data_IF_263364444471
#
_entry.id   IF_263364444471
#
_cell.length_a   1.000
_cell.length_b   1.000
_cell.length_c   1.000
_cell.angle_alpha   90.00
_cell.angle_beta   90.00
_cell.angle_gamma   90.00
#
_symmetry.space_group_name_H-M   'P 1'
#
loop_
_entity.id
_entity.type
_entity.pdbx_description
1 polymer ?
#
# COMPACT_ATOMS: atom_id res chain seq x y z
N UNK A 1 -19.90 30.57 -30.51
CA UNK A 1 -19.57 29.10 -29.86
C UNK A 1 -21.12 29.19 -28.57
N UNK A 2 -22.06 28.85 -28.82
CA UNK A 2 -23.03 29.02 -27.38
C UNK A 2 -22.57 27.54 -26.70
N UNK A 3 -22.38 27.91 -25.37
CA UNK A 3 -22.29 26.65 -24.90
C UNK A 3 -23.09 26.27 -23.66
N UNK A 4 -24.50 25.04 -23.82
CA UNK A 4 -25.32 25.07 -22.84
C UNK A 4 -24.66 23.91 -21.65
N UNK A 5 -24.52 24.59 -20.74
CA UNK A 5 -24.16 23.96 -19.70
C UNK A 5 -25.16 23.16 -19.02
N UNK A 6 -25.48 21.30 -18.88
CA UNK A 6 -26.82 20.59 -18.73
C UNK A 6 -27.10 21.30 -16.95
N UNK A 7 -28.11 20.64 -16.57
CA UNK A 7 -28.52 20.72 -15.07
C UNK A 7 -27.27 20.37 -14.13
N UNK A 8 -27.19 21.03 -13.33
CA UNK A 8 -25.85 21.01 -12.61
C UNK A 8 -27.09 20.23 -10.92
N UNK A 9 -25.87 18.69 -10.53
CA UNK A 9 -26.00 17.83 -9.76
C UNK A 9 -25.11 17.41 -8.06
N UNK A 10 -26.12 17.40 -7.54
CA UNK A 10 -25.22 16.88 -6.16
C UNK A 10 -24.90 15.91 -5.88
N UNK A 11 -23.40 15.81 -5.72
CA UNK A 11 -23.41 14.22 -5.41
C UNK A 11 -24.30 13.44 -4.08
N UNK A 12 -24.92 12.53 -4.12
CA UNK A 12 -25.27 12.20 -2.74
C UNK A 12 -24.74 11.18 -2.13
N UNK A 13 -24.21 10.03 -2.70
CA UNK A 13 -23.47 8.93 -2.26
C UNK A 13 -22.17 8.69 -3.19
N UNK A 14 -21.46 7.83 -3.04
CA UNK A 14 -20.48 6.51 -3.86
C UNK A 14 -20.46 5.44 -3.05
N UNK A 15 -21.01 4.93 -3.61
CA UNK A 15 -21.10 3.07 -3.77
C UNK A 15 -19.57 2.54 -4.30
N UNK A 16 -19.25 1.51 -3.79
CA UNK A 16 -18.40 0.78 -4.00
C UNK A 16 -18.25 -0.37 -3.93
N UNK A 17 -18.17 -0.99 -5.09
CA UNK A 17 -18.74 -2.66 -5.82
C UNK A 17 -17.78 -3.02 -6.22
N UNK A 18 -17.33 -3.99 -5.59
CA UNK A 18 -16.13 -5.40 -5.26
C UNK A 18 -15.14 -5.37 -4.57
N UNK A 19 -14.71 -4.50 -3.53
CA UNK A 19 -14.16 -4.02 -3.08
C UNK A 19 -14.17 -5.48 -1.77
N UNK A 20 -13.34 -6.76 -2.00
CA UNK A 20 -13.99 -7.64 -0.72
C UNK A 20 -12.90 -7.88 0.00
N UNK A 21 -11.58 -6.89 -0.07
CA UNK A 21 -10.23 -7.17 0.82
C UNK A 21 -10.01 -5.57 1.05
N UNK A 22 -10.07 -5.16 0.54
CA UNK A 22 -10.01 -3.52 0.44
C UNK A 22 -11.07 -2.66 1.68
N UNK A 23 -10.77 -1.78 2.45
CA UNK A 23 -11.93 -1.34 3.31
C UNK A 23 -12.43 -0.14 2.17
N UNK A 24 -13.69 0.28 2.64
CA UNK A 24 -14.14 1.46 1.59
C UNK A 24 -13.66 2.77 2.36
N UNK A 25 -13.19 2.60 3.25
CA UNK A 25 -12.32 3.66 4.13
C UNK A 25 -11.01 4.07 3.12
N UNK A 26 -10.43 3.15 2.82
CA UNK A 26 -8.95 3.78 2.01
C UNK A 26 -9.34 4.19 0.76
N UNK A 27 -10.15 3.54 0.04
CA UNK A 27 -10.91 4.00 -1.49
C UNK A 27 -11.82 5.94 -1.19
N UNK A 28 -12.21 5.77 -0.20
CA UNK A 28 -13.13 7.10 -0.02
C UNK A 28 -12.20 8.06 0.64
N UNK A 29 -10.80 7.76 0.72
CA UNK A 29 -10.18 9.07 1.20
C UNK A 29 -9.23 9.35 0.10
N UNK A 30 -9.41 8.95 -1.02
CA UNK A 30 -8.97 9.29 -2.28
C UNK A 30 -9.79 10.40 -3.37
N UNK A 31 -11.14 9.80 -3.10
CA UNK A 31 -12.47 10.74 -3.91
C UNK A 31 -11.86 12.11 -3.41
N UNK A 32 -11.74 13.03 -4.38
CA UNK A 32 -11.81 14.72 -4.12
C UNK A 32 -12.92 14.64 -4.16
N UNK A 33 -13.97 14.79 -4.59
CA UNK A 33 -15.78 15.16 -4.71
C UNK A 33 -16.37 14.60 -3.37
N UNK A 34 -16.53 14.93 -2.50
CA UNK A 34 -17.31 15.27 -1.06
C UNK A 34 -18.83 14.31 -1.24
N UNK A 35 -19.25 13.99 -0.44
CA UNK A 35 -20.88 13.87 -0.35
C UNK A 35 -21.26 14.77 0.14
N UNK A 36 -22.32 15.37 -0.71
CA UNK A 36 -23.00 16.98 -0.48
C UNK A 36 -22.78 17.83 -1.31
N UNK A 37 -21.54 17.93 -2.11
CA UNK A 37 -21.37 19.01 -3.16
C UNK A 37 -21.56 18.51 -4.36
N UNK A 38 -21.68 19.55 -5.68
CA UNK A 38 -22.01 20.07 -6.42
C UNK A 38 -21.13 18.80 -7.36
N UNK A 39 -21.32 18.12 -8.54
CA UNK A 39 -20.38 17.18 -9.26
C UNK A 39 -19.80 17.80 -9.97
N UNK A 40 -18.37 17.50 -9.65
CA UNK A 40 -17.17 18.05 -10.65
C UNK A 40 -16.50 17.00 -11.78
N UNK A 41 -16.91 16.92 -12.64
CA UNK A 41 -16.23 15.53 -13.21
C UNK A 41 -14.72 15.99 -12.92
N UNK A 42 -14.49 17.24 -13.34
CA UNK A 42 -12.60 17.03 -13.32
C UNK A 42 -12.25 16.22 -12.24
N UNK A 43 -12.74 17.30 -10.80
CA UNK A 43 -12.16 16.36 -9.64
C UNK A 43 -13.12 14.76 -9.69
N UNK A 44 -13.60 14.20 -9.93
CA UNK A 44 -13.67 12.85 -10.66
C UNK A 44 -12.82 12.16 -10.89
N UNK A 45 -12.53 12.81 -12.36
CA UNK A 45 -11.29 11.78 -13.34
C UNK A 45 -10.13 11.83 -12.27
N UNK A 46 -10.27 13.00 -11.45
CA UNK A 46 -8.52 13.31 -10.41
C UNK A 46 -8.58 12.13 -9.81
N UNK A 47 -9.88 11.65 -9.32
CA UNK A 47 -10.39 10.84 -7.78
C UNK A 47 -10.00 9.10 -8.66
N UNK A 48 -10.33 9.05 -9.62
CA UNK A 48 -9.89 8.13 -10.15
C UNK A 48 -8.80 7.54 -10.45
N UNK A 49 -7.61 8.63 -11.06
CA UNK A 49 -6.52 8.50 -11.38
C UNK A 49 -5.64 8.50 -9.75
N UNK A 50 -6.16 8.71 -8.62
CA UNK A 50 -5.55 8.45 -7.21
C UNK A 50 -6.03 7.29 -6.96
N UNK A 51 -7.24 6.31 -6.92
CA UNK A 51 -7.39 5.09 -6.43
C UNK A 51 -6.77 4.06 -8.14
N UNK A 52 -6.26 4.39 -9.11
CA UNK A 52 -4.99 4.29 -9.96
C UNK A 52 -4.08 4.03 -9.06
N UNK A 53 -3.30 5.05 -8.97
CA UNK A 53 -2.32 5.48 -8.47
C UNK A 53 -2.03 4.59 -7.24
N UNK A 54 -3.09 3.88 -6.36
CA UNK A 54 -2.77 2.95 -5.52
C UNK A 54 -2.52 1.71 -5.62
N UNK A 55 -2.35 1.31 -6.91
CA UNK A 55 -2.03 -0.13 -7.36
C UNK A 55 -2.90 -1.32 -6.78
N UNK A 56 -3.73 -0.95 -6.08
CA UNK A 56 -4.82 -1.96 -5.43
C UNK A 56 -6.24 -2.40 -6.12
N UNK A 57 -6.45 -1.98 -7.35
CA UNK A 57 -7.23 -2.56 -8.07
C UNK A 57 -6.49 -2.54 -9.95
N UNK A 58 -7.40 -3.38 -10.35
CA UNK A 58 -7.04 -2.97 -11.90
C UNK A 58 -7.49 -1.80 -12.33
N UNK A 59 -7.28 -0.93 -13.20
CA UNK A 59 -7.21 0.10 -14.00
C UNK A 59 -8.81 0.69 -14.03
N UNK A 60 -9.10 1.41 -13.35
CA UNK A 60 -10.43 1.68 -12.71
C UNK A 60 -10.68 2.92 -14.05
N UNK A 61 -11.62 3.07 -14.61
CA UNK A 61 -11.94 3.66 -16.33
C UNK A 61 -13.32 4.85 -15.89
N UNK A 62 -13.63 5.79 -16.44
CA UNK A 62 -15.24 6.20 -16.38
C UNK A 62 -15.76 5.70 -16.76
N UNK A 63 -15.77 4.73 -17.52
CA UNK A 63 -17.28 3.44 -17.83
C UNK A 63 -17.09 2.11 -16.78
N UNK A 64 -16.72 2.40 -15.80
CA UNK A 64 -16.32 1.28 -14.46
C UNK A 64 -17.44 2.12 -13.47
N UNK A 65 -18.17 3.42 -13.48
CA UNK A 65 -18.67 4.16 -12.84
C UNK A 65 -20.19 4.05 -13.37
N UNK A 66 -21.01 3.92 -12.81
CA UNK A 66 -22.19 4.04 -13.18
C UNK A 66 -23.28 5.12 -12.30
N UNK A 67 -23.67 6.39 -13.31
CA UNK A 67 -23.85 7.50 -12.79
C UNK A 67 -25.36 7.60 -12.85
N UNK A 68 -26.30 7.61 -11.37
CA UNK A 68 -27.88 7.54 -11.38
C UNK A 68 -28.31 8.76 -10.82
N UNK A 69 -28.28 9.42 -12.04
CA UNK A 69 -28.87 11.01 -11.94
C UNK A 69 -30.43 10.76 -11.09
N UNK A 70 -30.81 11.64 -10.29
CA UNK A 70 -32.43 11.75 -10.36
C UNK A 70 -32.82 12.99 -10.28
N UNK A 71 -33.14 13.35 -11.56
CA UNK A 71 -33.53 14.47 -11.91
C UNK A 71 -34.91 15.43 -11.13
N UNK A 72 -35.32 14.68 -10.78
CA UNK A 72 -36.64 15.28 -9.30
C UNK A 72 -35.91 15.84 -8.29
N UNK A 73 -34.82 15.55 -7.69
CA UNK A 73 -34.54 15.78 -6.65
C UNK A 73 -33.01 16.79 -6.90
N UNK A 74 -32.78 16.70 -8.30
CA UNK A 74 -31.09 17.21 -8.24
C UNK A 74 -30.14 16.71 -7.72
N UNK A 75 -30.17 15.45 -7.91
CA UNK A 75 -28.82 14.61 -6.96
C UNK A 75 -29.01 13.01 -7.72
N UNK A 76 -27.34 12.89 -7.50
CA UNK A 76 -27.03 12.08 -8.36
C UNK A 76 -26.10 11.38 -7.15
N UNK A 77 -26.89 9.88 -7.73
CA UNK A 77 -25.70 8.57 -7.07
C UNK A 77 -24.80 7.88 -7.70
N UNK A 78 -23.46 7.50 -7.19
CA UNK A 78 -22.34 7.00 -8.01
C UNK A 78 -22.24 5.57 -7.64
N UNK A 79 -22.26 4.02 -8.49
CA UNK A 79 -22.18 3.03 -8.53
C UNK A 79 -20.07 2.81 -9.02
N UNK A 80 -19.04 2.96 -8.11
CA UNK A 80 -17.77 2.74 -9.14
C UNK A 80 -17.77 0.99 -8.19
N UNK A 81 -17.90 0.48 -9.54
CA UNK A 81 -17.17 -1.29 -9.92
C UNK A 81 -15.64 -0.85 -9.75
N UNK A 82 -15.44 -2.08 -8.75
CA UNK A 82 -13.78 -1.71 -8.71
C UNK A 82 -13.27 -3.30 -8.75
N UNK A 83 -12.38 -3.74 -9.51
CA UNK A 83 -11.83 -5.37 -9.26
C UNK A 83 -10.55 -5.51 -8.82
N UNK A 84 -10.16 -6.18 -7.86
CA UNK A 84 -9.14 -5.92 -6.80
C UNK A 84 -7.86 -6.82 -7.58
N UNK A 85 -6.58 -5.87 -7.82
CA UNK A 85 -5.82 -6.91 -8.04
C UNK A 85 -4.87 -8.07 -6.89
N UNK A 86 -4.56 -9.19 -7.28
CA UNK A 86 -3.45 -9.64 -6.31
C UNK A 86 -2.69 -9.15 -5.92
N UNK A 87 -1.94 -8.83 -4.72
CA UNK A 87 -1.19 -8.23 -4.02
C UNK A 87 0.03 -8.72 -3.64
N UNK A 88 0.32 -10.35 -3.49
CA UNK A 88 1.03 -10.68 -2.79
C UNK A 88 1.60 -11.06 -4.01
N UNK A 89 3.20 -11.45 -4.01
CA UNK A 89 4.16 -11.55 -4.96
C UNK A 89 5.20 -11.96 -4.04
N UNK A 90 5.34 -13.43 -5.14
CA UNK A 90 6.68 -14.16 -4.43
C UNK A 90 7.60 -13.72 -5.41
N UNK A 91 8.97 -13.93 -4.67
CA UNK A 91 10.28 -13.49 -5.95
C UNK A 91 11.36 -14.40 -5.43
N UNK A 92 11.81 -15.05 -6.10
CA UNK A 92 12.71 -16.62 -6.44
C UNK A 92 14.10 -15.77 -7.00
N UNK A 93 14.99 -15.81 -5.96
CA UNK A 93 16.39 -15.28 -6.63
C UNK A 93 17.50 -16.12 -6.38
N UNK A 94 19.17 -16.34 -7.59
CA UNK A 94 19.83 -17.17 -7.28
C UNK A 94 20.67 -17.19 -8.01
N UNK A 95 21.92 -17.00 -7.58
CA UNK A 95 22.99 -16.65 -9.08
C UNK A 95 24.20 -17.81 -8.01
N UNK A 96 25.88 -17.59 -9.39
CA UNK A 96 26.98 -18.38 -9.22
C UNK A 96 27.67 -17.38 -9.55
N UNK A 97 28.96 -16.63 -8.99
CA UNK A 97 29.93 -16.17 -9.36
C UNK A 97 31.11 -16.79 -8.50
N UNK A 98 32.52 -16.74 -9.79
CA UNK A 98 33.62 -17.04 -9.45
C UNK A 98 34.42 -16.46 -7.97
N UNK A 99 34.04 -15.52 -7.43
CA UNK A 99 34.39 -14.39 -6.74
C UNK A 99 33.31 -14.21 -5.30
N UNK A 100 31.78 -14.14 -5.81
CA UNK A 100 31.08 -14.16 -5.15
C UNK A 100 30.23 -15.20 -4.54
N UNK A 101 30.98 -16.89 -5.25
CA UNK A 101 30.55 -17.80 -4.36
C UNK A 101 28.42 -18.24 -5.08
N UNK A 102 27.98 -19.14 -4.86
CA UNK A 102 26.52 -19.10 -4.96
C UNK A 102 25.64 -18.58 -3.84
N UNK A 103 24.57 -18.18 -4.32
CA UNK A 103 23.29 -17.77 -3.53
C UNK A 103 21.80 -17.93 -3.77
N UNK A 104 21.12 -18.22 -3.22
CA UNK A 104 19.77 -18.20 -3.04
C UNK A 104 18.81 -16.96 -2.12
N UNK A 105 17.75 -16.63 -2.75
CA UNK A 105 16.94 -15.72 -1.95
C UNK A 105 15.39 -16.03 -2.66
N UNK A 106 14.72 -15.98 -1.53
CA UNK A 106 13.45 -15.71 -1.24
C UNK A 106 12.47 -14.88 -0.88
N UNK A 107 12.09 -13.71 -1.32
CA UNK A 107 11.13 -12.39 -0.96
C UNK A 107 9.86 -12.80 -1.14
N UNK A 108 9.30 -12.39 -0.16
CA UNK A 108 7.62 -12.21 -0.34
C UNK A 108 7.24 -10.70 0.39
N UNK A 109 6.36 -10.30 -0.99
CA UNK A 109 6.05 -8.90 -0.64
C UNK A 109 4.29 -8.71 -0.65
N UNK A 110 4.09 -7.78 0.28
CA UNK A 110 2.65 -7.73 0.04
C UNK A 110 2.15 -6.24 0.43
N UNK A 111 1.20 -5.53 -0.50
CA UNK A 111 0.99 -4.10 -0.48
C UNK A 111 -0.62 -3.40 0.33
N UNK A 112 -1.03 -4.50 0.81
CA UNK A 112 -2.25 -4.73 1.72
C UNK A 112 -2.40 -5.36 2.59
N UNK A 113 -1.41 -5.47 3.92
CA UNK A 113 -1.48 -6.42 4.47
C UNK A 113 -3.06 -6.33 5.46
N UNK A 114 -3.86 -6.88 5.62
CA UNK A 114 -5.27 -7.53 6.08
C UNK A 114 -6.14 -6.28 6.08
N UNK A 115 -6.06 -5.18 4.80
CA UNK A 115 -7.24 -4.15 4.22
C UNK A 115 -6.51 -3.24 4.60
N UNK A 116 -5.67 -2.72 4.77
CA UNK A 116 -5.11 -1.25 5.81
C UNK A 116 -4.55 -0.02 4.93
N UNK A 117 -3.67 -0.77 3.65
CA UNK A 117 -2.57 -0.37 3.02
C UNK A 117 -1.60 -0.31 3.41
N UNK A 118 -1.18 -1.46 4.01
CA UNK A 118 -0.06 -1.53 4.58
C UNK A 118 0.90 -2.16 4.40
N UNK A 119 2.25 -1.85 3.48
CA UNK A 119 3.17 -2.35 2.37
C UNK A 119 4.04 -3.23 3.75
N UNK A 120 4.61 -5.04 3.43
CA UNK A 120 5.16 -5.79 3.90
C UNK A 120 5.59 -6.67 3.11
N UNK A 121 7.19 -6.44 3.42
CA UNK A 121 8.54 -7.44 2.84
C UNK A 121 8.78 -8.08 3.78
N UNK A 122 9.37 -9.12 3.20
CA UNK A 122 10.22 -10.19 4.11
C UNK A 122 10.93 -11.12 3.12
N UNK A 123 12.42 -11.24 3.29
CA UNK A 123 13.12 -11.28 2.53
C UNK A 123 14.56 -11.94 2.96
N UNK A 124 14.68 -13.66 2.55
CA UNK A 124 15.70 -14.24 3.13
C UNK A 124 17.00 -14.45 2.29
N UNK A 125 17.92 -14.31 2.15
CA UNK A 125 18.73 -14.50 1.50
C UNK A 125 19.90 -15.82 1.73
N UNK A 126 20.44 -16.68 1.65
CA UNK A 126 21.46 -17.41 2.09
C UNK A 126 22.44 -17.65 0.91
N UNK A 127 23.91 -17.58 1.04
CA UNK A 127 24.81 -18.20 0.07
C UNK A 127 25.95 -18.62 0.87
N UNK A 128 27.43 -18.67 0.32
CA UNK A 128 28.54 -19.54 0.75
C UNK A 128 28.96 -18.13 1.60
N UNK A 129 28.99 -16.72 1.37
CA UNK A 129 29.62 -15.80 1.65
C UNK A 129 28.34 -14.39 2.22
N UNK A 130 27.40 -14.98 2.09
CA UNK A 130 25.97 -13.72 2.63
C UNK A 130 24.89 -14.80 3.27
N UNK A 131 24.24 -14.14 4.26
CA UNK A 131 23.13 -14.65 4.77
C UNK A 131 22.44 -13.04 5.18
N UNK A 132 21.53 -13.08 4.95
CA UNK A 132 20.90 -12.08 5.25
C UNK A 132 18.90 -12.38 5.20
N UNK A 133 18.74 -11.15 6.26
CA UNK A 133 17.11 -11.11 6.39
C UNK A 133 17.13 -10.10 6.48
N UNK A 134 16.11 -9.89 5.97
CA UNK A 134 15.28 -8.83 6.01
C UNK A 134 13.61 -8.69 6.41
N UNK A 135 13.38 -7.70 7.10
CA UNK A 135 11.91 -7.51 7.32
C UNK A 135 11.54 -6.34 6.98
N UNK A 136 10.93 -5.49 6.14
CA UNK A 136 10.40 -4.35 6.37
C UNK A 136 8.79 -4.43 6.46
N UNK A 137 8.38 -3.54 7.17
CA UNK A 137 7.36 -3.08 7.57
C UNK A 137 6.63 -1.78 7.14
N UNK A 138 5.95 -1.29 6.28
CA UNK A 138 5.71 0.50 6.20
C UNK A 138 4.11 0.93 6.65
N UNK A 139 4.22 0.86 6.94
CA UNK A 139 2.49 1.94 7.05
C UNK A 139 2.40 3.30 6.83
N UNK A 140 1.63 3.08 5.81
CA UNK A 140 1.42 4.78 5.21
C UNK A 140 0.91 5.54 5.61
N UNK A 141 0.01 5.45 6.99
CA UNK A 141 -0.89 6.50 7.46
C UNK A 141 -0.92 6.36 8.49
N UNK A 142 -0.67 7.32 9.36
CA UNK A 142 -0.73 6.93 11.09
C UNK A 142 -1.39 8.34 11.65
N UNK A 143 -2.78 8.26 11.61
CA UNK A 143 -3.34 9.60 11.97
C UNK A 143 -3.35 10.73 10.91
N UNK A 144 -4.10 10.91 9.88
CA UNK A 144 -4.54 12.30 8.98
C UNK A 144 -3.42 12.70 8.52
N UNK A 145 -2.18 12.52 8.55
CA UNK A 145 -0.81 12.66 8.49
C UNK A 145 -0.07 11.35 8.05
N UNK A 146 0.54 11.66 6.66
CA UNK A 146 1.64 11.08 6.34
C UNK A 146 3.04 10.89 6.95
N UNK A 147 2.90 9.97 7.63
CA UNK A 147 4.26 9.75 8.05
C UNK A 147 4.61 8.22 7.52
N UNK A 148 5.72 7.69 6.81
CA UNK A 148 6.23 6.42 6.69
C UNK A 148 7.41 6.45 7.98
N UNK A 149 6.55 5.26 8.36
CA UNK A 149 7.35 4.38 9.49
C UNK A 149 8.08 3.06 8.49
N UNK A 150 9.42 3.17 9.01
CA UNK A 150 10.59 1.99 7.64
C UNK A 150 11.20 1.26 8.92
N UNK A 151 10.79 0.19 9.16
CA UNK A 151 12.03 -0.56 9.74
C UNK A 151 12.93 -1.37 9.17
N UNK A 152 14.16 -1.16 10.14
CA UNK A 152 15.60 -0.91 9.13
C UNK A 152 16.20 -2.38 9.48
N UNK A 153 16.43 -2.75 8.43
CA UNK A 153 17.58 -3.90 8.50
C UNK A 153 18.07 -4.44 9.27
N UNK A 154 18.99 -5.51 9.77
CA UNK A 154 19.85 -6.09 11.20
C UNK A 154 20.62 -7.07 9.88
N UNK A 155 22.08 -6.55 9.90
CA UNK A 155 22.77 -7.44 9.15
C UNK A 155 24.26 -6.89 9.40
N UNK A 156 24.87 -8.01 10.34
CA UNK A 156 25.95 -7.61 11.15
C UNK A 156 27.24 -8.65 10.50
N UNK A 157 28.42 -8.04 10.48
CA UNK A 157 28.73 -6.58 11.24
C UNK A 157 30.07 -6.14 9.81
N UNK A 158 29.83 -4.70 9.48
CA UNK A 158 30.83 -3.99 9.79
C UNK A 158 30.28 -2.13 9.91
N UNK A 159 31.28 -1.61 10.56
CA UNK A 159 30.64 -0.83 11.09
C UNK A 159 30.77 0.68 10.15
N UNK A 160 30.40 1.88 9.98
CA UNK A 160 30.80 3.34 9.82
C UNK A 160 29.47 3.68 8.81
N UNK A 161 28.43 4.55 9.84
CA UNK A 161 27.63 4.95 9.03
C UNK A 161 27.01 6.38 9.92
N UNK A 162 27.65 7.98 9.31
CA UNK A 162 27.66 9.03 10.05
C UNK A 162 26.18 9.68 9.90
N UNK A 163 25.65 9.72 11.08
CA UNK A 163 23.76 10.54 10.68
C UNK A 163 24.35 11.77 10.79
N UNK A 164 23.61 12.65 9.30
CA UNK A 164 22.79 14.09 9.61
C UNK A 164 21.31 13.97 10.57
N UNK A 165 20.49 15.17 10.54
CA UNK A 165 19.90 14.54 11.40
C UNK A 165 18.21 15.47 10.78
N UNK A 166 17.39 14.03 10.79
CA UNK A 166 16.17 14.87 11.43
C UNK A 166 15.13 13.44 11.16
N UNK A 167 14.80 13.50 12.83
CA UNK A 167 13.11 13.29 12.83
C UNK A 167 12.98 11.40 13.78
N UNK A 168 13.80 11.47 14.79
CA UNK A 168 13.21 10.77 15.55
C UNK A 168 12.09 9.65 15.19
N UNK A 169 12.36 7.95 15.55
CA UNK A 169 11.32 7.33 15.52
C UNK A 169 11.68 6.16 16.38
N UNK A 170 11.39 5.91 17.29
CA UNK A 170 11.37 4.90 18.76
C UNK A 170 12.29 3.63 18.21
N UNK A 171 13.45 4.17 19.34
CA UNK A 171 13.81 2.98 20.03
C UNK A 171 13.23 1.40 20.25
N UNK A 172 13.48 0.53 19.29
CA UNK A 172 13.41 -0.65 19.81
C UNK A 172 14.22 -1.67 20.21
N UNK A 173 14.66 -1.56 21.48
CA UNK A 173 15.81 -2.51 22.05
C UNK A 173 15.57 -3.71 21.85
N UNK A 174 15.89 -4.45 21.00
CA UNK A 174 15.59 -5.89 21.72
C UNK A 174 17.05 -5.86 22.44
N UNK A 175 16.78 -6.15 23.72
CA UNK A 175 17.53 -6.64 24.74
C UNK A 175 17.17 -8.01 24.59
N UNK A 176 18.41 -9.36 24.69
CA UNK A 176 18.15 -10.42 23.93
C UNK A 176 16.98 -11.60 24.70
N UNK A 177 16.75 -12.46 23.90
CA UNK A 177 16.10 -13.51 24.39
C UNK A 177 17.29 -14.94 24.12
N UNK A 178 18.26 -14.77 25.40
CA UNK A 178 18.75 -15.77 25.52
C UNK A 178 18.14 -17.12 25.99
N UNK A 179 18.21 -17.88 24.89
CA UNK A 179 17.61 -19.34 25.17
C UNK A 179 18.51 -20.43 24.96
N UNK A 180 19.48 -20.09 26.27
CA UNK A 180 20.91 -21.49 26.49
C UNK A 180 19.83 -22.59 27.36
N UNK A 181 19.62 -23.37 26.88
CA UNK A 181 19.23 -24.60 28.07
C UNK A 181 20.37 -25.73 27.95
N UNK A 182 20.98 -25.90 28.88
CA UNK A 182 22.83 -26.57 29.10
C UNK A 182 22.35 -28.10 28.71
N UNK A 183 23.67 -29.06 28.68
CA UNK A 183 23.54 -29.97 28.66
C UNK A 183 22.93 -30.88 29.04
N UNK A 184 22.46 -32.54 27.85
CA UNK A 184 22.92 -33.69 28.40
C UNK A 184 23.48 -34.33 28.00
N UNK A 185 25.00 -35.00 29.14
CA UNK A 185 26.11 -35.74 29.02
C UNK A 185 25.26 -37.36 28.67
N UNK A 186 26.06 -37.77 27.64
CA UNK A 186 26.98 -39.20 27.26
C UNK A 186 26.66 -39.52 26.03
#
# INVERSE_FOLDING_TARGET
ITIEEGRQFTLRFVEFVGNTITRDKVLRRELLVPEGEIFDQTLWKLSLQRLNQLGFFEEIKESDATFKPDERTGKLDIDLRVKEKGRNQIQFTGGASGIGGSFFGLEYSTNNLFGYGESLTFSVAAGNRQKSFLFSFSVTMIHHCPCHSSVMKLSAPSPLLHFGPCCFVTRAKVEGFAMSAADYEN
#
